data_IF_355382254817
#
_entry.id   IF_355382254817
#
_cell.length_a   1.000
_cell.length_b   1.000
_cell.length_c   1.000
_cell.angle_alpha   90.00
_cell.angle_beta   90.00
_cell.angle_gamma   90.00
#
_symmetry.space_group_name_H-M   'P 1'
#
loop_
_entity.id
_entity.type
_entity.pdbx_description
1 polymer ?
#
# COMPACT_ATOMS: atom_id res chain seq x y z
N UNK A 1 7.62 13.85 7.45
CA UNK A 1 7.58 12.70 6.83
C UNK A 1 8.89 11.79 7.72
N UNK A 2 8.20 10.01 7.70
CA UNK A 2 8.52 9.47 8.61
C UNK A 2 9.81 8.53 8.13
N UNK A 3 10.60 8.44 8.77
CA UNK A 3 12.16 7.46 8.63
C UNK A 3 11.64 6.22 9.26
N UNK A 4 12.53 5.13 9.17
CA UNK A 4 12.20 3.75 9.83
C UNK A 4 13.77 3.63 10.30
N UNK A 5 14.02 3.30 11.55
CA UNK A 5 15.51 2.71 11.66
C UNK A 5 14.98 1.36 12.13
N UNK A 6 15.56 0.25 12.40
CA UNK A 6 15.80 -0.73 12.34
C UNK A 6 16.55 -1.73 13.69
N UNK A 7 16.16 -1.93 14.47
CA UNK A 7 17.40 -2.91 15.01
C UNK A 7 18.60 -2.18 15.65
N UNK A 8 18.33 -1.03 16.10
CA UNK A 8 19.27 0.22 16.60
C UNK A 8 20.10 -0.42 17.83
N UNK A 9 19.47 -1.28 18.32
CA UNK A 9 20.34 -2.12 20.08
C UNK A 9 21.34 -2.37 19.14
N UNK A 10 21.49 -3.30 17.92
CA UNK A 10 22.64 -3.97 17.49
C UNK A 10 23.63 -3.18 16.25
N UNK A 11 23.18 -1.85 16.22
CA UNK A 11 23.98 -0.65 15.32
C UNK A 11 25.24 -0.15 16.59
N UNK A 12 26.06 0.32 16.31
CA UNK A 12 27.12 1.94 17.29
C UNK A 12 26.04 3.29 17.36
N UNK A 13 26.33 3.18 18.65
CA UNK A 13 25.46 4.09 19.51
C UNK A 13 25.91 5.35 18.82
N UNK A 14 26.78 5.96 18.18
CA UNK A 14 27.66 6.80 17.55
C UNK A 14 27.11 7.08 16.43
N UNK A 15 27.04 6.28 16.02
CA UNK A 15 26.38 5.82 14.22
C UNK A 15 25.05 6.68 13.99
N UNK A 16 24.34 5.63 14.94
CA UNK A 16 23.06 5.62 15.16
C UNK A 16 22.59 7.43 15.86
N UNK A 17 22.42 7.91 16.58
CA UNK A 17 22.32 9.34 16.89
C UNK A 17 22.89 10.41 15.55
N UNK A 18 24.05 9.85 14.93
CA UNK A 18 24.72 11.19 13.92
C UNK A 18 23.19 10.57 12.57
N UNK A 19 22.86 9.57 12.30
CA UNK A 19 21.92 9.44 11.72
C UNK A 19 20.51 9.89 11.88
N UNK A 20 20.13 9.96 13.19
CA UNK A 20 18.58 10.32 14.05
C UNK A 20 18.97 12.16 13.51
N UNK A 21 19.98 12.89 13.59
CA UNK A 21 20.40 13.66 13.90
C UNK A 21 20.15 14.55 12.29
N UNK A 22 20.05 13.64 11.44
CA UNK A 22 20.46 14.60 10.16
C UNK A 22 19.29 13.96 9.66
N UNK A 23 18.31 12.64 10.18
CA UNK A 23 16.87 12.67 10.04
C UNK A 23 15.93 13.81 10.14
N UNK A 24 16.54 14.77 11.80
CA UNK A 24 15.70 15.46 12.41
C UNK A 24 15.94 16.82 11.56
N UNK A 25 17.26 16.99 10.98
CA UNK A 25 17.44 18.51 10.47
C UNK A 25 16.79 18.43 9.07
N UNK A 26 16.54 17.30 8.39
CA UNK A 26 15.51 17.48 7.42
C UNK A 26 13.76 17.77 7.96
N UNK A 27 13.52 17.63 9.44
CA UNK A 27 12.48 17.51 9.64
C UNK A 27 11.54 16.16 9.78
N UNK A 28 12.13 15.06 9.86
CA UNK A 28 11.46 13.57 9.58
C UNK A 28 11.67 13.25 11.05
N UNK A 29 10.59 12.62 11.33
CA UNK A 29 9.69 11.52 12.19
C UNK A 29 10.30 10.29 11.74
N UNK A 30 11.88 10.35 12.97
CA UNK A 30 12.39 8.48 13.06
C UNK A 30 11.30 7.71 13.95
N UNK A 31 11.30 6.79 13.33
CA UNK A 31 10.10 5.59 13.89
C UNK A 31 11.35 4.36 13.92
N UNK A 32 11.29 3.84 15.29
CA UNK A 32 12.48 2.99 15.34
C UNK A 32 11.47 1.20 15.61
N UNK A 33 11.82 0.11 15.06
CA UNK A 33 11.40 -0.78 15.05
C UNK A 33 12.58 -1.97 15.74
N UNK A 34 12.02 -3.07 16.28
CA UNK A 34 12.72 -4.17 16.90
C UNK A 34 13.71 -4.73 16.23
N UNK A 35 12.76 -5.05 14.91
CA UNK A 35 13.56 -6.17 13.70
C UNK A 35 13.29 -5.51 12.47
N UNK A 36 14.50 -5.39 11.40
CA UNK A 36 13.89 -5.96 10.28
C UNK A 36 12.65 -6.69 9.52
N UNK A 37 12.08 -7.55 10.51
CA UNK A 37 11.31 -8.68 9.45
C UNK A 37 10.11 -7.85 9.96
N UNK A 38 9.70 -6.95 11.08
CA UNK A 38 9.01 -6.37 11.27
C UNK A 38 8.46 -5.07 10.48
N UNK A 39 9.73 -4.45 9.78
CA UNK A 39 9.64 -3.62 8.91
C UNK A 39 9.15 -4.21 7.91
N UNK A 40 9.86 -4.72 7.25
CA UNK A 40 9.55 -5.85 5.89
C UNK A 40 7.62 -6.24 6.04
N UNK A 41 7.03 -6.50 7.23
CA UNK A 41 5.40 -7.36 7.23
C UNK A 41 5.12 -5.79 7.24
N UNK A 42 5.42 -5.03 7.99
CA UNK A 42 4.13 -3.54 7.87
C UNK A 42 4.47 -3.11 6.38
N UNK A 43 5.51 -3.08 5.87
CA UNK A 43 6.04 -2.21 4.74
C UNK A 43 5.34 -3.14 3.47
N UNK A 44 4.71 -4.31 3.68
CA UNK A 44 4.16 -5.20 2.39
C UNK A 44 2.58 -4.83 2.47
N UNK A 45 1.80 -4.69 3.93
CA UNK A 45 0.69 -3.92 3.89
C UNK A 45 0.45 -2.85 3.41
N UNK A 46 1.21 -1.82 3.98
CA UNK A 46 1.19 -0.47 3.19
C UNK A 46 1.70 0.03 2.32
N UNK A 47 2.33 -0.14 2.27
CA UNK A 47 3.49 0.13 0.82
C UNK A 47 3.58 -1.14 -0.62
N UNK A 48 3.17 -2.26 -0.23
CA UNK A 48 3.79 -3.07 -1.46
C UNK A 48 2.39 -3.65 -2.29
N UNK A 49 1.34 -3.79 -0.85
CA UNK A 49 0.56 -4.21 -1.68
C UNK A 49 -0.55 -3.00 -2.22
N UNK A 50 -0.64 -1.57 -2.12
CA UNK A 50 -0.86 -0.72 -3.00
C UNK A 50 -0.35 -0.43 -4.18
N UNK A 51 1.00 -0.42 -3.94
CA UNK A 51 1.46 -0.92 -5.17
C UNK A 51 1.53 -1.63 -6.18
N UNK A 52 0.78 -3.54 -5.84
CA UNK A 52 0.64 -4.37 -6.71
C UNK A 52 -0.97 -4.17 -7.05
N UNK A 53 -1.84 -3.38 -6.11
CA UNK A 53 -3.36 -3.32 -6.65
C UNK A 53 -3.29 -2.16 -7.47
N UNK A 54 -2.51 -1.01 -7.38
CA UNK A 54 -2.30 0.09 -8.48
C UNK A 54 -2.17 -0.80 -9.85
N UNK A 55 -1.17 -1.37 -9.63
CA UNK A 55 -0.15 -1.96 -11.47
C UNK A 55 -2.15 -3.05 -11.69
N UNK A 56 -2.25 -3.63 -11.23
CA UNK A 56 -3.32 -5.24 -11.71
C UNK A 56 -4.20 -4.40 -11.74
N UNK A 57 -5.34 -2.98 -11.35
CA UNK A 57 -6.42 -2.27 -11.21
C UNK A 57 -6.25 -2.19 -13.03
N UNK A 58 -4.69 -1.04 -12.85
CA UNK A 58 -4.54 -0.49 -14.53
C UNK A 58 -4.28 -1.61 -15.20
N UNK A 59 -3.47 -2.61 -14.97
CA UNK A 59 -3.54 -3.89 -16.13
C UNK A 59 -5.13 -4.18 -16.09
N UNK A 60 -6.20 -4.87 -15.49
CA UNK A 60 -7.51 -5.31 -15.75
C UNK A 60 -8.39 -3.90 -16.56
N UNK A 61 -8.13 -2.55 -16.70
CA UNK A 61 -9.02 -2.04 -17.41
C UNK A 61 -7.98 -1.91 -18.73
N UNK A 62 -6.90 -1.60 -18.83
CA UNK A 62 -6.24 -1.66 -19.89
C UNK A 62 -6.48 -3.16 -20.54
N UNK A 63 -7.03 -4.25 -20.22
CA UNK A 63 -7.24 -5.74 -21.12
C UNK A 63 -9.06 -5.39 -21.38
N UNK A 64 -9.56 -4.87 -20.39
CA UNK A 64 -11.10 -4.60 -20.86
C UNK A 64 -11.74 -3.58 -21.64
N UNK A 65 -11.16 -2.73 -21.23
CA UNK A 65 -11.10 -1.56 -22.84
C UNK A 65 -9.62 -1.31 -23.72
N UNK A 66 -10.09 -2.15 -24.60
CA UNK A 66 -9.46 -1.77 -26.01
C UNK A 66 -9.06 -0.32 -26.45
N UNK A 67 -9.84 0.07 -26.27
CA UNK A 67 -10.06 1.67 -26.76
C UNK A 67 -9.67 2.67 -25.39
N UNK A 68 -8.04 3.01 -25.91
CA UNK A 68 -7.59 3.63 -24.96
C UNK A 68 -7.95 5.19 -25.08
N UNK A 69 -8.57 5.64 -26.08
CA UNK A 69 -9.13 7.24 -26.27
C UNK A 69 -10.52 7.17 -25.20
N UNK A 70 -11.46 5.83 -24.67
CA UNK A 70 -12.30 5.95 -24.02
C UNK A 70 -11.57 5.60 -22.23
N UNK A 71 -10.91 4.85 -22.39
CA UNK A 71 -10.26 5.20 -20.96
C UNK A 71 -9.64 6.48 -20.54
N UNK A 72 -9.45 7.14 -21.09
CA UNK A 72 -8.79 9.11 -21.16
C UNK A 72 -10.12 9.43 -20.59
N UNK A 73 -11.68 9.31 -21.38
CA UNK A 73 -12.78 10.07 -21.29
C UNK A 73 -13.50 9.22 -20.55
N UNK A 74 -13.77 8.12 -19.85
CA UNK A 74 -14.15 7.11 -18.53
C UNK A 74 -13.02 7.40 -16.99
N UNK A 75 -11.56 7.98 -17.32
CA UNK A 75 -10.93 7.76 -16.20
C UNK A 75 -11.44 9.20 -15.16
N UNK A 76 -12.22 9.05 -15.12
CA UNK A 76 -12.34 10.21 -13.84
C UNK A 76 -11.37 10.60 -13.08
N UNK A 77 -11.07 11.76 -11.78
CA UNK A 77 -9.87 12.03 -11.27
C UNK A 77 -9.92 11.15 -10.06
N UNK A 78 -10.88 10.06 -10.26
CA UNK A 78 -10.48 8.84 -8.80
C UNK A 78 -10.00 7.88 -9.46
N UNK A 79 -10.17 7.65 -10.70
CA UNK A 79 -9.03 6.55 -11.24
C UNK A 79 -7.89 6.76 -11.62
N UNK A 80 -7.87 8.18 -11.43
CA UNK A 80 -6.14 8.53 -11.88
C UNK A 80 -5.75 8.94 -10.62
N UNK A 81 -6.27 8.99 -9.61
CA UNK A 81 -5.62 9.25 -8.19
C UNK A 81 -5.12 7.09 -7.33
N UNK A 82 -6.23 6.91 -7.82
CA UNK A 82 -6.20 4.90 -7.40
C UNK A 82 -5.13 4.47 -8.00
N UNK A 83 -4.88 4.73 -9.75
CA UNK A 83 -4.14 3.86 -10.48
C UNK A 83 -2.55 5.06 -10.65
N UNK A 84 -2.24 5.57 -9.71
CA UNK A 84 -1.06 6.44 -9.49
C UNK A 84 -0.33 6.20 -9.47
N UNK A 85 0.12 5.05 -9.13
CA UNK A 85 1.50 3.86 -7.95
C UNK A 85 1.45 2.88 -9.45
N UNK A 86 0.94 2.88 -10.55
CA UNK A 86 1.34 1.93 -11.56
C UNK A 86 2.00 2.63 -12.49
N UNK A 87 2.25 3.80 -12.76
CA UNK A 87 3.49 4.88 -13.21
C UNK A 87 4.87 4.62 -12.58
N UNK A 88 5.17 3.31 -11.30
CA UNK A 88 6.00 3.32 -10.88
C UNK A 88 7.42 2.39 -11.62
N UNK A 89 8.31 2.92 -11.47
CA UNK A 89 9.50 1.86 -12.37
C UNK A 89 9.24 0.27 -11.96
N UNK A 90 8.98 -0.30 -12.89
CA UNK A 90 9.49 -2.18 -12.70
C UNK A 90 10.69 -2.73 -12.26
N UNK A 91 11.84 -1.51 -13.22
CA UNK A 91 13.49 -1.98 -12.55
C UNK A 91 13.25 -1.88 -11.03
N UNK A 92 12.66 -1.53 -10.87
CA UNK A 92 12.48 -0.58 -9.25
C UNK A 92 12.28 -1.77 -8.36
N UNK A 93 10.63 -1.82 -8.58
CA UNK A 93 9.58 -2.66 -7.96
C UNK A 93 9.35 -4.13 -8.26
N UNK A 94 10.73 -4.67 -9.30
CA UNK A 94 10.46 -6.09 -9.10
C UNK A 94 11.63 -6.74 -7.94
N UNK A 95 12.76 -6.18 -7.49
CA UNK A 95 13.31 -6.37 -6.99
C UNK A 95 12.64 -6.42 -5.24
N UNK A 96 12.05 -5.23 -5.00
CA UNK A 96 11.11 -4.89 -3.89
C UNK A 96 9.98 -5.87 -3.84
N UNK A 97 10.04 -6.28 -4.65
CA UNK A 97 8.70 -7.42 -4.27
C UNK A 97 9.12 -8.85 -4.37
N UNK A 98 10.08 -9.02 -5.17
CA UNK A 98 10.97 -10.49 -4.42
C UNK A 98 11.81 -10.54 -3.68
N UNK A 99 12.39 -9.71 -2.78
CA UNK A 99 13.36 -9.55 -1.79
C UNK A 99 11.91 -9.80 -0.67
N UNK A 100 10.69 -9.04 -0.48
CA UNK A 100 10.13 -9.08 0.27
C UNK A 100 8.99 -10.29 0.24
N UNK A 101 9.15 -11.09 -0.59
CA UNK A 101 7.91 -11.99 -1.30
C UNK A 101 7.08 -12.72 -0.34
N UNK A 102 8.00 -13.23 0.57
CA UNK A 102 7.05 -13.83 2.09
C UNK A 102 5.88 -13.33 2.49
N UNK A 103 6.01 -11.97 2.81
CA UNK A 103 4.84 -11.15 3.33
C UNK A 103 4.39 -10.79 2.22
N UNK A 104 4.64 -10.41 1.36
CA UNK A 104 3.84 -9.83 0.11
C UNK A 104 2.68 -11.20 -0.02
N UNK A 105 3.24 -12.24 -0.20
CA UNK A 105 2.38 -13.33 -0.61
C UNK A 105 1.06 -13.46 0.07
N UNK A 106 1.46 -13.23 1.13
CA UNK A 106 0.55 -13.36 2.65
C UNK A 106 -0.61 -12.09 2.74
N UNK A 107 0.11 -10.98 1.99
CA UNK A 107 -0.61 -9.32 2.17
C UNK A 107 -1.68 -9.90 1.03
N UNK A 108 -1.21 -10.20 -0.20
CA UNK A 108 -2.30 -10.98 -1.43
C UNK A 108 -3.14 -11.43 -1.38
N UNK A 109 -2.87 -12.69 -0.67
CA UNK A 109 -4.03 -13.84 -0.26
C UNK A 109 -5.08 -13.32 0.29
N UNK A 110 -4.91 -12.26 1.84
CA UNK A 110 -6.15 -11.74 2.16
C UNK A 110 -6.81 -11.26 1.57
N UNK A 111 -6.18 -9.92 0.33
CA UNK A 111 -6.39 -9.16 -0.05
C UNK A 111 -7.68 -9.91 -1.15
N UNK A 112 -6.64 -10.93 -1.84
CA UNK A 112 -7.88 -11.46 -3.31
C UNK A 112 -8.80 -12.21 -2.26
N UNK A 113 -8.84 -12.58 -0.70
CA UNK A 113 -10.23 -13.38 -0.17
C UNK A 113 -11.23 -11.81 0.12
N UNK A 114 -10.42 -10.90 0.38
CA UNK A 114 -11.70 -9.76 1.02
C UNK A 114 -12.02 -9.66 -0.82
N UNK A 115 -11.82 -9.72 -1.58
CA UNK A 115 -12.24 -8.85 -3.30
C UNK A 115 -13.55 -10.55 -3.76
N UNK A 116 -12.83 -11.07 -3.31
CA UNK A 116 -13.28 -12.67 -3.42
C UNK A 116 -14.97 -12.89 -2.72
N UNK A 117 -14.85 -12.54 -1.53
CA UNK A 117 -15.98 -12.29 -0.48
C UNK A 117 -16.93 -11.22 -1.18
N UNK A 118 -16.06 -9.59 -1.74
CA UNK A 118 -16.97 -9.11 -1.60
C UNK A 118 -17.44 -8.89 -3.64
N UNK A 119 -17.07 -9.46 -3.92
CA UNK A 119 -17.66 -10.49 -5.52
C UNK A 119 -18.98 -11.31 -5.24
N UNK A 120 -18.65 -12.06 -4.18
CA UNK A 120 -19.82 -12.97 -4.00
C UNK A 120 -21.28 -12.18 -3.43
N UNK A 121 -20.61 -11.46 -2.26
CA UNK A 121 -21.90 -10.46 -1.80
C UNK A 121 -23.16 -9.66 -2.68
N UNK A 122 -22.53 -9.39 -4.30
CA UNK A 122 -22.67 -8.64 -5.32
C UNK A 122 -23.71 -10.03 -5.99
N UNK A 123 -22.68 -10.87 -6.02
CA UNK A 123 -23.01 -12.08 -6.83
C UNK A 123 -25.06 -12.57 -6.06
N UNK A 124 -24.84 -12.57 -4.97
CA UNK A 124 -25.75 -12.44 -4.09
C UNK A 124 -26.51 -11.25 -3.63
N UNK A 125 -26.35 -10.37 -4.35
CA UNK A 125 -27.16 -9.30 -4.72
C UNK A 125 -27.46 -8.44 -2.44
N UNK A 126 -26.39 -8.93 -2.16
CA UNK A 126 -26.98 -8.46 -0.61
C UNK A 126 -26.26 -6.91 -0.33
N UNK A 127 -27.50 -6.47 -0.54
CA UNK A 127 -27.34 -4.93 -0.06
C UNK A 127 -26.68 -4.83 1.15
N UNK A 128 -27.27 -5.36 2.20
CA UNK A 128 -27.21 -5.18 3.68
C UNK A 128 -25.65 -4.90 4.20
N UNK A 129 -25.25 -6.51 3.87
CA UNK A 129 -23.91 -6.33 3.81
C UNK A 129 -22.50 -6.12 2.92
N UNK A 130 -22.92 -5.24 1.49
CA UNK A 130 -22.41 -4.65 0.63
C UNK A 130 -22.42 -3.14 1.57
N UNK A 131 -23.67 -2.69 2.08
CA UNK A 131 -23.34 -1.47 2.56
C UNK A 131 -22.59 -1.57 4.26
N UNK A 132 -22.90 -2.19 4.90
CA UNK A 132 -22.03 -2.75 5.81
C UNK A 132 -20.02 -2.85 6.29
N UNK A 133 -19.59 -3.57 4.69
CA UNK A 133 -18.73 -3.54 4.28
C UNK A 133 -17.97 -2.50 4.04
N UNK A 134 -18.86 -1.68 3.49
CA UNK A 134 -17.97 -0.13 2.87
C UNK A 134 -18.14 0.67 4.49
N UNK A 135 -19.48 0.73 4.61
CA UNK A 135 -19.30 1.78 6.44
C UNK A 135 -18.49 1.08 7.09
N UNK A 136 -17.68 -0.37 7.79
CA UNK A 136 -17.03 -0.38 8.36
C UNK A 136 -15.22 -0.03 7.94
N UNK A 137 -15.08 -0.19 6.57
CA UNK A 137 -13.93 0.22 5.82
C UNK A 137 -14.18 1.51 6.08
N UNK A 138 -14.84 2.41 5.79
CA UNK A 138 -14.98 4.08 5.94
C UNK A 138 -14.21 4.88 7.31
N UNK A 139 -14.00 3.80 8.37
CA UNK A 139 -13.20 3.95 9.48
C UNK A 139 -11.87 4.42 9.12
N UNK A 140 -11.29 3.83 8.30
CA UNK A 140 -9.87 4.53 7.60
C UNK A 140 -9.54 5.71 7.41
N UNK A 141 -10.86 6.60 7.28
CA UNK A 141 -10.62 7.93 7.44
C UNK A 141 -9.92 8.57 8.62
N UNK A 142 -10.55 7.81 9.82
CA UNK A 142 -9.78 8.47 10.88
C UNK A 142 -8.39 7.78 11.30
N UNK A 143 -8.02 6.87 10.98
CA UNK A 143 -6.54 6.30 10.60
C UNK A 143 -5.84 7.90 9.74
N UNK A 144 -6.77 7.78 8.44
CA UNK A 144 -5.59 8.83 7.79
C UNK A 144 -5.74 10.27 8.51
N UNK A 145 -6.36 10.28 8.81
CA UNK A 145 -6.60 12.22 9.68
C UNK A 145 -4.97 12.37 10.55
N UNK A 146 -4.72 11.07 11.36
CA UNK A 146 -3.65 11.01 12.22
C UNK A 146 -2.37 11.21 11.97
N UNK A 147 -2.47 10.97 9.97
CA UNK A 147 -1.00 10.58 9.70
C UNK A 147 -0.70 12.32 8.56
N UNK A 148 -2.13 13.19 8.88
CA UNK A 148 -1.76 14.44 7.31
C UNK A 148 -1.64 15.40 8.29
N UNK A 149 -1.75 15.21 10.41
CA UNK A 149 -1.33 15.94 11.16
C UNK A 149 0.26 15.66 11.67
#
# INVERSE_FOLDING_TARGET
KVNIICEQNLSDKNMVNRVVSLFESIHMQTVFMESAKQHDKHIAYVSHLSHISSFMLGKTVLEIEKDEKRIFDMAGSGFRSTVRLAKSNPKTWTPIFLQNKKYILKSLDEYIKNLETFKKLMEDENEDEIYNTMQNTNRIKNILKGILT
#
